data_IF_968027108151
#
_entry.id   IF_968027108151
#
_cell.length_a   1.000
_cell.length_b   1.000
_cell.length_c   1.000
_cell.angle_alpha   90.00
_cell.angle_beta   90.00
_cell.angle_gamma   90.00
#
_symmetry.space_group_name_H-M   'P 1'
#
loop_
_entity.id
_entity.type
_entity.pdbx_description
1 polymer ?
#
# COMPACT_ATOMS: atom_id res chain seq x y z
N UNK A 1 -7.00 -15.35 -1.09
CA UNK A 1 -6.45 -14.66 -2.79
C UNK A 1 -8.42 -14.64 -3.65
N UNK A 2 -8.55 -15.31 -4.57
CA UNK A 2 -9.79 -15.75 -5.14
C UNK A 2 -10.69 -14.30 -5.36
N UNK A 3 -10.96 -13.77 -4.13
CA UNK A 3 -12.08 -12.73 -4.40
C UNK A 3 -11.15 -11.22 -4.98
N UNK A 4 -9.95 -11.12 -4.22
CA UNK A 4 -9.32 -10.04 -4.73
C UNK A 4 -9.07 -9.85 -5.70
N UNK A 5 -9.23 -11.09 -6.67
CA UNK A 5 -8.21 -10.66 -8.00
C UNK A 5 -9.78 -10.37 -9.11
N UNK A 6 -11.05 -11.30 -8.57
CA UNK A 6 -12.40 -10.83 -9.69
C UNK A 6 -12.57 -9.45 -9.09
N UNK A 7 -11.97 -8.97 -8.00
CA UNK A 7 -12.38 -7.19 -7.82
C UNK A 7 -11.33 -6.47 -8.59
N UNK A 8 -10.37 -7.43 -8.88
CA UNK A 8 -8.86 -6.43 -9.48
C UNK A 8 -9.03 -6.56 -11.06
N UNK A 9 -9.77 -7.63 -11.78
CA UNK A 9 -10.30 -7.97 -12.77
C UNK A 9 -11.37 -7.11 -13.16
N UNK A 10 -12.54 -6.72 -12.44
CA UNK A 10 -13.65 -6.28 -12.57
C UNK A 10 -13.44 -4.62 -12.95
N UNK A 11 -12.36 -4.31 -11.58
CA UNK A 11 -11.95 -2.77 -11.84
C UNK A 11 -11.05 -2.21 -12.94
N UNK A 12 -10.31 -3.55 -13.55
CA UNK A 12 -9.56 -3.30 -14.91
C UNK A 12 -10.57 -2.90 -16.09
N UNK A 13 -11.58 -3.68 -16.03
CA UNK A 13 -12.74 -3.68 -17.14
C UNK A 13 -13.72 -2.32 -16.98
N UNK A 14 -13.86 -1.49 -15.74
CA UNK A 14 -13.91 -0.16 -15.62
C UNK A 14 -13.35 0.87 -16.25
N UNK A 15 -11.93 0.97 -15.68
CA UNK A 15 -11.23 1.81 -15.95
C UNK A 15 -10.17 1.63 -16.86
N UNK A 16 -10.43 0.54 -17.12
CA UNK A 16 -8.89 0.23 -19.19
C UNK A 16 -10.00 0.04 -19.93
N UNK A 17 -11.33 -0.13 -19.67
CA UNK A 17 -12.12 -0.91 -20.75
C UNK A 17 -12.45 -2.20 -21.17
N UNK A 18 -11.44 -3.19 -20.60
CA UNK A 18 -11.39 -4.65 -21.06
C UNK A 18 -10.77 -5.26 -19.08
N UNK A 19 -10.55 -6.81 -18.98
CA UNK A 19 -9.74 -7.05 -17.91
C UNK A 19 -8.73 -7.14 -18.20
N UNK A 20 -7.73 -7.26 -17.74
CA UNK A 20 -6.21 -7.70 -17.41
C UNK A 20 -5.99 -9.27 -17.45
N UNK A 21 -5.06 -9.29 -17.98
CA UNK A 21 -4.25 -11.10 -18.68
C UNK A 21 -3.25 -11.10 -17.48
N UNK A 22 -3.44 -12.30 -16.99
CA UNK A 22 -3.01 -12.60 -15.73
C UNK A 22 -3.20 -12.81 -14.71
N UNK A 23 -2.84 -13.34 -13.62
CA UNK A 23 -3.47 -12.71 -12.15
C UNK A 23 -2.71 -11.34 -11.26
N UNK A 24 -2.90 -10.79 -10.10
CA UNK A 24 -3.24 -9.70 -9.95
C UNK A 24 -1.38 -9.30 -9.25
N UNK A 25 -1.10 -10.36 -8.54
CA UNK A 25 0.84 -10.58 -8.34
C UNK A 25 1.31 -10.16 -9.47
N UNK A 26 1.29 -10.28 -11.02
CA UNK A 26 1.81 -9.82 -12.22
C UNK A 26 1.96 -8.35 -11.90
N UNK A 27 1.03 -7.93 -11.30
CA UNK A 27 1.06 -6.33 -10.95
C UNK A 27 1.42 -5.80 -9.80
N UNK A 28 1.78 -6.47 -8.67
CA UNK A 28 2.02 -6.49 -7.27
C UNK A 28 3.69 -5.39 -7.21
N UNK A 29 4.57 -4.99 -8.23
CA UNK A 29 5.73 -3.99 -8.11
C UNK A 29 4.93 -2.52 -8.47
N UNK A 30 3.93 -2.59 -9.38
CA UNK A 30 3.13 -0.82 -9.80
C UNK A 30 2.54 -0.82 -8.49
N UNK A 31 1.63 -1.98 -8.17
CA UNK A 31 0.70 -1.63 -6.85
C UNK A 31 1.31 -1.38 -5.68
N UNK A 32 2.51 -1.37 -5.49
CA UNK A 32 3.06 -1.28 -4.26
C UNK A 32 4.08 -0.03 -4.13
N UNK A 33 3.91 0.66 -5.03
CA UNK A 33 5.24 1.84 -5.77
C UNK A 33 5.15 2.80 -4.59
N UNK A 34 3.93 3.19 -4.38
CA UNK A 34 3.89 4.55 -3.44
C UNK A 34 3.64 3.43 -1.81
N UNK A 35 3.25 2.44 -1.54
CA UNK A 35 3.05 1.66 -0.44
C UNK A 35 3.97 1.85 0.36
N UNK A 36 3.67 2.42 1.82
CA UNK A 36 4.35 1.65 3.12
C UNK A 36 3.75 0.80 3.20
N UNK A 37 4.72 -0.50 2.89
CA UNK A 37 4.38 -1.86 2.88
C UNK A 37 4.66 -2.54 4.20
N UNK A 38 4.83 -3.43 4.01
CA UNK A 38 5.35 -4.72 5.25
C UNK A 38 7.02 -4.83 5.19
N UNK A 39 7.60 -5.27 6.74
CA UNK A 39 8.40 -6.21 6.79
C UNK A 39 8.10 -7.17 7.09
N UNK A 40 8.81 -8.95 6.38
CA UNK A 40 8.57 -10.06 6.70
C UNK A 40 10.09 -10.64 7.76
N UNK A 41 9.52 -10.84 8.63
CA UNK A 41 10.71 -11.25 9.46
C UNK A 41 10.31 -13.05 9.74
N UNK A 42 11.32 -13.56 10.97
CA UNK A 42 10.78 -15.06 11.77
C UNK A 42 10.98 -14.78 12.85
N UNK A 43 9.98 -15.30 13.50
CA UNK A 43 9.62 -15.10 15.43
C UNK A 43 11.02 -15.56 15.58
N UNK A 44 10.93 -14.49 17.35
CA UNK A 44 12.29 -15.14 17.72
C UNK A 44 12.70 -16.20 18.57
N UNK A 45 11.10 -17.27 18.69
CA UNK A 45 10.73 -17.79 19.39
C UNK A 45 10.54 -19.31 18.85
N UNK A 46 10.33 -19.19 17.15
CA UNK A 46 9.88 -19.88 16.17
C UNK A 46 9.93 -19.86 14.57
N UNK A 47 10.85 -20.80 14.26
CA UNK A 47 10.42 -20.01 12.47
C UNK A 47 9.46 -19.91 11.94
N UNK A 48 8.11 -19.64 12.73
CA UNK A 48 7.21 -18.61 12.18
C UNK A 48 7.19 -17.21 11.24
N UNK A 49 6.30 -17.00 10.44
CA UNK A 49 6.86 -15.48 10.01
C UNK A 49 5.92 -14.51 11.01
N UNK A 50 6.48 -13.31 10.72
CA UNK A 50 6.14 -13.09 11.58
C UNK A 50 5.92 -10.92 10.78
N UNK A 51 5.14 -10.70 10.44
CA UNK A 51 4.93 -9.05 9.99
C UNK A 51 4.98 -8.06 10.54
N UNK A 52 5.36 -6.67 10.44
CA UNK A 52 5.61 -5.68 10.97
C UNK A 52 5.72 -4.61 9.86
N UNK A 53 5.15 -3.30 10.22
CA UNK A 53 4.77 -2.33 9.68
C UNK A 53 5.91 -1.81 9.24
N UNK A 54 6.02 -1.29 7.82
CA UNK A 54 7.63 -1.21 7.26
C UNK A 54 8.29 0.89 7.27
N UNK A 55 7.51 1.19 8.68
CA UNK A 55 7.50 2.79 9.78
C UNK A 55 8.94 2.50 10.23
N UNK A 56 9.86 3.70 10.05
CA UNK A 56 10.60 3.46 10.72
C UNK A 56 10.92 3.61 12.05
N UNK A 57 9.78 3.64 12.98
CA UNK A 57 9.57 3.16 14.46
C UNK A 57 9.97 1.74 14.54
N UNK A 58 9.18 1.19 13.54
CA UNK A 58 9.30 -0.21 13.87
C UNK A 58 10.86 -1.27 13.49
N UNK A 59 11.60 -0.51 12.90
CA UNK A 59 13.19 -1.30 12.74
C UNK A 59 13.77 -1.57 13.97
N UNK A 60 13.31 -0.87 14.94
CA UNK A 60 14.03 -1.11 16.33
C UNK A 60 13.30 -2.51 16.94
N UNK A 61 12.54 -2.84 16.17
CA UNK A 61 12.01 -3.85 16.87
C UNK A 61 12.28 -5.40 16.16
N UNK A 62 12.24 -5.15 14.88
CA UNK A 62 12.34 -5.82 14.22
C UNK A 62 13.40 -7.72 14.48
N UNK A 63 14.39 -7.35 16.03
CA UNK A 63 14.77 -8.52 16.27
C UNK A 63 14.55 -8.97 17.24
N UNK A 64 13.26 -8.72 17.94
CA UNK A 64 12.37 -9.29 19.13
C UNK A 64 11.66 -9.63 18.52
N UNK A 65 10.76 -9.62 17.08
CA UNK A 65 9.43 -9.77 17.25
C UNK A 65 8.93 -11.38 17.39
N UNK A 66 7.67 -11.68 18.03
CA UNK A 66 6.98 -12.72 18.30
C UNK A 66 5.54 -12.68 17.38
N UNK A 67 4.76 -13.96 17.16
CA UNK A 67 3.38 -14.15 16.53
C UNK A 67 2.80 -13.43 18.14
N UNK A 68 1.16 -12.47 17.24
CA UNK A 68 -0.06 -12.25 18.61
C UNK A 68 0.63 -13.87 19.38
N UNK A 69 0.01 -15.24 19.50
CA UNK A 69 -0.46 -15.98 20.08
C UNK A 69 1.53 -16.35 21.07
N UNK A 70 1.83 -16.07 20.69
CA UNK A 70 3.45 -16.40 21.33
C UNK A 70 3.72 -15.07 22.40
N UNK A 71 3.44 -14.00 21.97
CA UNK A 71 3.28 -12.93 22.55
C UNK A 71 2.60 -12.84 24.22
N UNK A 72 1.32 -13.89 23.89
CA UNK A 72 0.11 -14.61 24.76
C UNK A 72 1.22 -15.93 26.10
N UNK A 73 2.46 -16.07 25.60
CA UNK A 73 3.07 -17.21 26.08
C UNK A 73 4.49 -17.26 26.95
N UNK A 74 4.42 -15.87 26.41
CA UNK A 74 6.26 -15.81 27.31
C UNK A 74 5.72 -15.12 29.08
N UNK A 75 6.68 -15.97 29.61
CA UNK A 75 6.76 -15.48 30.80
C UNK A 75 8.57 -15.52 31.14
N UNK A 76 9.25 -14.20 30.53
CA UNK A 76 10.53 -14.17 30.21
C UNK A 76 10.48 -12.99 31.59
N UNK A 77 11.54 -13.40 32.43
CA UNK A 77 11.73 -12.80 33.68
C UNK A 77 13.00 -12.92 33.98
N UNK A 78 13.62 -11.78 34.33
CA UNK A 78 14.99 -11.53 34.86
C UNK A 78 15.35 -12.40 36.49
N UNK A 79 16.74 -12.65 36.73
CA UNK A 79 17.01 -13.04 37.70
C UNK A 79 16.49 -11.74 39.29
N UNK A 80 16.12 -12.41 40.35
CA UNK A 80 16.08 -10.95 41.45
C UNK A 80 17.64 -10.29 41.42
N UNK A 81 18.83 -10.89 40.82
CA UNK A 81 20.32 -9.97 40.95
C UNK A 81 20.40 -9.28 39.78
N UNK A 82 19.95 -10.18 38.33
CA UNK A 82 19.73 -9.18 37.49
C UNK A 82 19.12 -7.90 37.62
N UNK A 83 17.77 -8.04 37.80
CA UNK A 83 17.05 -7.28 38.37
C UNK A 83 17.48 -5.44 39.48
N UNK A 84 18.17 -6.24 40.09
CA UNK A 84 18.16 -5.92 41.41
C UNK A 84 20.37 -4.87 40.80
N UNK A 85 20.65 -5.41 39.88
CA UNK A 85 21.78 -4.65 39.34
C UNK A 85 21.21 -3.67 38.16
N UNK A 86 20.32 -4.01 38.11
CA UNK A 86 19.75 -2.56 36.74
C UNK A 86 20.03 -1.72 36.48
N UNK A 87 20.79 -1.05 35.40
CA UNK A 87 21.14 0.45 35.82
C UNK A 87 20.71 1.15 34.12
N UNK A 88 20.56 2.29 33.49
CA UNK A 88 20.58 2.89 32.25
C UNK A 88 21.68 2.27 31.43
N UNK A 89 22.88 2.26 31.78
CA UNK A 89 24.28 1.50 31.41
C UNK A 89 24.22 0.04 31.39
N UNK A 90 23.58 -0.81 31.58
CA UNK A 90 23.54 -2.13 31.49
C UNK A 90 22.31 -2.95 30.79
N UNK A 91 20.66 -1.76 30.76
CA UNK A 91 19.82 -2.10 30.82
C UNK A 91 19.52 -2.26 29.26
N UNK A 92 19.90 -2.25 28.15
CA UNK A 92 20.03 -3.34 26.50
C UNK A 92 20.08 -4.94 26.82
N UNK A 93 21.27 -4.51 27.66
CA UNK A 93 22.10 -6.07 27.50
C UNK A 93 21.22 -6.66 28.60
N UNK A 94 21.01 -6.06 29.99
CA UNK A 94 19.72 -7.04 30.79
C UNK A 94 18.78 -7.57 30.07
N UNK A 95 18.13 -6.31 29.60
CA UNK A 95 16.52 -6.60 28.63
C UNK A 95 16.17 -7.47 27.70
N UNK A 96 17.28 -7.20 27.10
CA UNK A 96 17.30 -8.10 25.58
C UNK A 96 17.17 -9.27 25.84
N UNK A 97 17.89 -10.34 27.38
CA UNK A 97 17.20 -11.22 27.14
C UNK A 97 15.98 -11.60 26.97
N UNK A 98 14.90 -10.68 27.74
CA UNK A 98 13.31 -10.84 27.95
C UNK A 98 12.31 -10.11 27.54
N UNK A 99 13.54 -9.18 26.53
CA UNK A 99 12.20 -8.16 25.57
C UNK A 99 12.15 -9.11 24.06
N UNK A 100 11.20 -9.47 24.14
CA UNK A 100 9.95 -9.80 22.91
C UNK A 100 8.53 -9.15 22.74
N UNK A 101 8.36 -8.52 21.50
CA UNK A 101 7.75 -7.51 20.73
C UNK A 101 6.62 -8.07 19.89
N UNK A 102 5.43 -7.57 19.56
CA UNK A 102 4.40 -8.08 18.81
C UNK A 102 4.13 -6.94 17.79
N UNK A 103 3.89 -6.36 16.68
CA UNK A 103 3.37 -5.73 15.87
C UNK A 103 2.21 -6.52 15.51
N UNK A 104 1.76 -7.30 15.49
CA UNK A 104 0.13 -8.19 15.27
C UNK A 104 -0.95 -7.32 16.15
N UNK A 105 -1.30 -6.56 15.40
CA UNK A 105 -2.69 -5.85 16.52
C UNK A 105 -3.99 -6.65 15.59
N UNK A 106 -5.01 -7.60 16.08
CA UNK A 106 -5.49 -8.11 15.64
C UNK A 106 -6.97 -7.91 16.33
N UNK A 107 -7.97 -6.70 15.48
CA UNK A 107 -9.14 -6.63 16.51
C UNK A 107 -10.40 -7.01 15.94
N UNK A 108 -11.20 -7.18 16.70
CA UNK A 108 -12.51 -8.08 16.19
C UNK A 108 -12.76 -9.09 15.24
N UNK A 109 -13.59 -9.53 14.39
CA UNK A 109 -14.29 -10.61 13.81
C UNK A 109 -13.34 -9.97 12.47
N UNK A 110 -12.39 -10.88 11.62
CA UNK A 110 -11.68 -10.80 10.80
C UNK A 110 -12.16 -11.91 9.79
N UNK A 111 -12.63 -11.95 8.43
CA UNK A 111 -12.68 -12.88 7.17
C UNK A 111 -11.38 -12.53 5.99
N UNK A 112 -10.73 -13.81 6.05
CA UNK A 112 -10.25 -14.02 4.90
C UNK A 112 -9.04 -13.40 4.71
N UNK A 113 -8.85 -12.46 5.68
CA UNK A 113 -7.43 -11.67 5.89
C UNK A 113 -5.93 -12.36 5.76
N UNK A 114 -5.18 -12.05 4.67
CA UNK A 114 -3.84 -12.78 4.45
C UNK A 114 -2.57 -12.00 4.25
N UNK A 115 -2.17 -12.34 5.25
CA UNK A 115 -0.38 -11.93 5.35
C UNK A 115 -0.66 -10.03 5.76
N UNK A 116 -1.76 -9.77 6.72
CA UNK A 116 -1.96 -8.48 7.15
C UNK A 116 -0.70 -8.13 8.79
N UNK A 117 -1.07 -6.72 8.99
CA UNK A 117 -0.27 -7.01 10.32
C UNK A 117 -1.04 -5.41 10.31
N UNK A 118 -1.08 -5.01 12.20
CA UNK A 118 -2.83 -4.58 12.47
C UNK A 118 -3.55 -3.96 11.61
N UNK A 119 -4.96 -4.63 11.80
CA UNK A 119 -6.22 -4.76 11.35
C UNK A 119 -7.68 -5.03 12.16
N UNK A 120 -8.64 -4.61 11.82
CA UNK A 120 -9.95 -5.37 11.98
C UNK A 120 -10.76 -4.56 12.71
N UNK A 121 -12.16 -4.52 12.08
CA UNK A 121 -12.77 -5.57 11.33
C UNK A 121 -12.52 -5.65 9.96
N UNK A 122 -12.60 -6.52 9.56
CA UNK A 122 -11.72 -7.00 7.93
C UNK A 122 -12.34 -8.34 7.02
N UNK A 123 -12.91 -7.60 5.70
CA UNK A 123 -12.91 -8.65 4.91
C UNK A 123 -12.26 -9.00 3.78
N UNK A 124 -11.25 -10.15 3.59
CA UNK A 124 -10.47 -10.01 2.11
C UNK A 124 -9.35 -9.72 2.06
N UNK A 125 -8.46 -8.75 3.11
CA UNK A 125 -7.41 -8.04 2.68
C UNK A 125 -6.31 -8.93 2.94
N UNK A 126 -5.34 -8.94 1.79
CA UNK A 126 -4.52 -9.06 1.45
C UNK A 126 -2.84 -8.26 1.62
N UNK A 127 -1.57 -8.46 2.36
CA UNK A 127 -0.18 -7.87 2.61
C UNK A 127 -1.07 -6.37 2.68
N UNK A 128 -1.41 -6.33 3.27
CA UNK A 128 -2.03 -5.06 4.13
C UNK A 128 -1.58 -4.48 5.54
N UNK A 129 -1.38 -3.57 5.65
CA UNK A 129 -1.18 -2.38 7.21
C UNK A 129 -2.12 -1.50 7.33
N UNK A 130 -2.49 -1.83 8.97
CA UNK A 130 -3.62 -0.78 9.06
C UNK A 130 -4.98 -1.03 8.53
N UNK A 131 -5.61 -2.28 8.16
CA UNK A 131 -6.82 -2.64 7.34
C UNK A 131 -7.67 -2.27 7.69
N UNK A 132 -8.78 -1.41 7.54
CA UNK A 132 -10.40 -1.22 8.09
C UNK A 132 -11.12 -0.46 7.03
N UNK A 133 -12.57 -0.71 7.02
CA UNK A 133 -12.95 -2.27 7.66
C UNK A 133 -13.72 -2.98 6.54
N UNK A 134 -12.83 -2.42 5.40
CA UNK A 134 -12.45 -3.80 3.89
C UNK A 134 -13.57 -4.07 3.32
N UNK A 135 -13.41 -5.46 2.58
CA UNK A 135 -14.40 -5.86 1.23
C UNK A 135 -13.78 -5.12 -0.16
N UNK A 136 -12.42 -5.11 -0.59
CA UNK A 136 -11.76 -6.16 -0.73
C UNK A 136 -9.98 -4.76 -0.90
N UNK A 137 -8.80 -5.38 0.11
CA UNK A 137 -7.84 -4.37 -0.29
C UNK A 137 -6.25 -4.94 -0.25
N UNK A 138 -5.20 -4.35 -1.15
CA UNK A 138 -4.31 -4.59 -0.83
C UNK A 138 -2.93 -3.79 -1.86
N UNK A 139 -2.33 -3.25 -1.86
CA UNK A 139 -1.41 -3.62 -0.43
C UNK A 139 -1.61 -1.87 0.23
N UNK A 140 -1.62 -1.95 1.37
CA UNK A 140 -1.78 -0.73 2.30
C UNK A 140 -1.03 -0.46 3.74
N UNK A 141 -1.13 0.86 3.78
CA UNK A 141 -1.25 2.03 4.78
C UNK A 141 -1.89 2.72 5.31
N UNK A 142 -2.67 2.14 6.05
CA UNK A 142 -4.00 2.42 6.58
C UNK A 142 -5.25 3.28 5.41
N UNK A 143 -6.26 2.43 4.84
CA UNK A 143 -7.44 2.77 4.76
C UNK A 143 -8.36 3.20 5.27
N UNK A 144 -9.47 3.77 5.46
CA UNK A 144 -10.66 3.36 5.76
C UNK A 144 -11.61 3.24 4.93
N UNK A 145 -12.89 2.45 5.49
CA UNK A 145 -14.50 1.91 4.69
C UNK A 145 -14.28 2.02 3.00
N UNK A 146 -12.57 1.38 2.67
CA UNK A 146 -12.72 0.23 1.79
C UNK A 146 -14.08 -0.69 0.53
N UNK A 147 -13.97 -0.06 -0.47
CA UNK A 147 -14.47 -1.13 -1.13
C UNK A 147 -14.54 -0.28 -2.60
N UNK A 148 -13.32 -0.92 -3.48
CA UNK A 148 -12.42 -2.09 -3.19
C UNK A 148 -10.58 -1.33 -3.71
N UNK A 149 -9.89 -1.46 -3.13
CA UNK A 149 -8.46 -0.79 -3.39
C UNK A 149 -7.33 -1.52 -3.67
N UNK A 150 -6.51 -0.99 -4.68
CA UNK A 150 -5.12 -1.74 -4.87
C UNK A 150 -4.44 -0.82 -5.82
N UNK A 151 -3.06 -0.37 -5.03
CA UNK A 151 -2.91 -0.47 -3.59
C UNK A 151 -2.40 0.96 -3.06
N UNK A 152 -2.09 1.21 -2.07
CA UNK A 152 -2.41 3.06 -1.34
C UNK A 152 -1.76 2.64 0.27
N UNK A 153 -1.15 4.09 0.30
CA UNK A 153 -0.89 4.93 1.84
C UNK A 153 -1.67 5.92 1.90
N UNK A 154 -2.90 6.03 1.58
CA UNK A 154 -3.95 6.11 2.25
C UNK A 154 -5.03 7.04 1.57
N UNK A 155 -6.63 6.08 1.96
CA UNK A 155 -7.89 6.21 1.27
C UNK A 155 -8.56 6.28 2.16
N UNK A 156 -9.83 7.12 2.23
CA UNK A 156 -11.09 7.05 3.14
C UNK A 156 -12.12 7.79 2.41
N UNK A 157 -13.36 7.39 1.74
CA UNK A 157 -14.04 5.61 1.74
C UNK A 157 -13.66 5.65 -0.22
N UNK A 158 -14.16 4.63 -0.81
CA UNK A 158 -13.83 4.78 -2.00
C UNK A 158 -15.39 3.49 -2.48
N UNK A 159 -15.46 3.70 -4.03
CA UNK A 159 -15.94 2.86 -4.98
C UNK A 159 -14.98 2.31 -5.88
N UNK A 160 -14.30 1.48 -5.75
CA UNK A 160 -13.42 0.61 -6.91
C UNK A 160 -12.40 1.79 -7.31
N UNK A 161 -10.80 1.46 -6.71
CA UNK A 161 -9.81 2.61 -7.52
C UNK A 161 -8.64 1.73 -7.55
N UNK A 162 -7.69 2.26 -8.30
CA UNK A 162 -6.14 1.24 -8.34
C UNK A 162 -5.35 2.48 -7.97
N UNK A 163 -4.27 2.25 -7.93
CA UNK A 163 -2.94 3.24 -7.25
C UNK A 163 -3.54 4.32 -6.81
N UNK A 164 -3.59 4.71 -5.46
CA UNK A 164 -4.39 6.10 -5.25
C UNK A 164 -3.54 6.27 -3.89
N UNK A 165 -3.19 7.84 -3.77
CA UNK A 165 -2.33 7.97 -2.76
C UNK A 165 -2.61 9.53 -2.18
N UNK A 166 -2.71 8.83 -1.14
CA UNK A 166 -3.04 10.69 0.17
C UNK A 166 -4.37 11.40 -0.54
N UNK A 167 -5.45 10.40 -0.60
CA UNK A 167 -6.84 10.89 -1.13
C UNK A 167 -7.96 10.91 -0.16
N UNK A 168 -9.13 11.34 -0.28
CA UNK A 168 -10.25 11.38 -0.04
C UNK A 168 -11.23 10.86 -0.71
N UNK A 169 -12.52 9.93 -0.75
CA UNK A 169 -13.75 10.11 -1.40
C UNK A 169 -13.35 10.14 -2.97
N UNK A 170 -12.48 8.56 -3.37
CA UNK A 170 -12.48 8.68 -4.52
C UNK A 170 -13.02 7.39 -5.30
N UNK A 171 -13.82 7.78 -6.54
CA UNK A 171 -14.83 6.91 -6.79
C UNK A 171 -14.14 6.63 -8.91
N UNK A 172 -13.86 4.98 -9.33
CA UNK A 172 -13.60 5.03 -10.29
C UNK A 172 -11.73 5.60 -10.92
N UNK A 173 -11.03 6.04 -10.12
CA UNK A 173 -10.08 6.81 -10.40
C UNK A 173 -9.03 5.80 -11.22
N UNK A 174 -7.28 6.12 -11.33
CA UNK A 174 -6.34 5.88 -11.81
C UNK A 174 -5.52 6.34 -11.62
N UNK A 175 -4.13 5.72 -11.01
CA UNK A 175 -2.78 6.94 -10.69
C UNK A 175 -3.70 8.39 -10.31
N UNK A 176 -4.39 8.05 -9.46
CA UNK A 176 -4.61 9.64 -8.89
C UNK A 176 -3.98 9.93 -7.30
N UNK A 177 -3.37 11.24 -7.36
CA UNK A 177 -2.40 11.53 -6.01
C UNK A 177 -3.28 12.54 -5.21
N UNK A 178 -2.98 12.99 -3.98
CA UNK A 178 -2.87 14.35 -3.25
C UNK A 178 -4.46 14.74 -3.32
N UNK A 179 -5.78 14.01 -3.99
CA UNK A 179 -7.01 14.71 -4.10
C UNK A 179 -8.44 13.98 -3.64
N UNK A 180 -9.15 15.17 -3.56
CA UNK A 180 -9.86 14.75 -2.98
C UNK A 180 -11.73 14.44 -4.02
N UNK A 181 -12.90 14.28 -3.21
CA UNK A 181 -13.98 14.18 -3.75
C UNK A 181 -14.57 14.10 -5.63
N UNK A 182 -13.66 13.39 -5.61
CA UNK A 182 -13.52 13.28 -7.42
C UNK A 182 -13.69 11.95 -8.05
N UNK A 183 -14.04 12.03 -9.20
CA UNK A 183 -14.42 10.45 -9.98
C UNK A 183 -14.00 10.26 -11.50
N UNK A 184 -13.88 9.06 -12.07
CA UNK A 184 -13.39 8.79 -13.32
C UNK A 184 -11.91 9.87 -13.52
N UNK A 185 -11.43 10.08 -12.86
CA UNK A 185 -9.57 10.33 -13.13
C UNK A 185 -8.60 9.61 -13.42
N UNK A 186 -7.91 10.14 -14.48
CA UNK A 186 -7.09 9.46 -15.04
C UNK A 186 -5.68 10.35 -14.57
N UNK A 187 -4.76 9.75 -13.81
CA UNK A 187 -3.16 10.63 -14.00
C UNK A 187 -3.34 11.81 -13.13
N UNK A 188 -4.59 12.66 -12.56
CA UNK A 188 -4.31 13.58 -11.78
C UNK A 188 -3.93 13.99 -10.70
N UNK A 189 -3.52 14.84 -9.47
CA UNK A 189 -2.63 15.20 -8.52
C UNK A 189 -3.06 16.41 -8.25
N UNK A 190 -3.64 16.46 -6.68
CA UNK A 190 -4.03 17.43 -5.72
C UNK A 190 -5.32 18.53 -7.11
N UNK A 191 -6.18 17.43 -6.89
CA UNK A 191 -7.48 17.54 -7.84
C UNK A 191 -8.75 17.61 -6.90
N UNK A 192 -9.41 18.77 -6.80
CA UNK A 192 -11.53 18.07 -6.06
C UNK A 192 -12.38 18.67 -6.31
N UNK A 193 -13.38 18.00 -6.49
CA UNK A 193 -14.50 17.94 -6.90
C UNK A 193 -14.36 18.11 -8.80
N UNK A 194 -13.62 17.02 -9.02
CA UNK A 194 -13.51 16.57 -10.49
C UNK A 194 -14.13 15.53 -11.23
N UNK A 195 -14.45 15.63 -12.10
CA UNK A 195 -15.02 14.82 -13.10
C UNK A 195 -14.97 14.24 -14.30
N UNK A 196 -14.91 13.14 -14.52
CA UNK A 196 -14.23 12.45 -16.12
C UNK A 196 -12.88 13.93 -16.25
N UNK A 197 -11.96 13.47 -15.39
CA UNK A 197 -10.90 14.48 -16.27
C UNK A 197 -9.46 13.45 -16.25
N UNK A 198 -8.63 13.84 -16.82
CA UNK A 198 -7.42 13.25 -17.38
C UNK A 198 -6.16 14.78 -17.61
N UNK A 199 -4.77 14.17 -17.04
CA UNK A 199 -3.70 15.10 -16.97
C UNK A 199 -4.08 16.15 -15.87
N UNK A 200 -4.82 16.85 -14.87
CA UNK A 200 -5.16 17.78 -14.26
C UNK A 200 -4.22 17.87 -12.97
N UNK A 201 -3.90 18.96 -12.73
CA UNK A 201 -2.97 19.31 -11.91
C UNK A 201 -3.37 20.44 -11.02
N UNK A 202 -3.69 20.13 -10.23
CA UNK A 202 -3.53 21.33 -8.85
C UNK A 202 -5.39 22.30 -9.73
N UNK A 203 -5.91 21.58 -9.71
CA UNK A 203 -7.64 21.69 -10.45
C UNK A 203 -8.76 21.45 -9.94
N UNK A 204 -10.02 22.67 -9.64
CA UNK A 204 -11.23 22.11 -9.06
C UNK A 204 -12.45 22.20 -10.10
N UNK A 205 -13.22 22.06 -9.31
CA UNK A 205 -14.65 21.78 -9.86
C UNK A 205 -14.85 21.45 -11.23
N UNK A 206 -13.99 20.87 -12.15
CA UNK A 206 -13.22 20.71 -13.39
C UNK A 206 -14.55 19.43 -14.00
N UNK A 207 -15.07 19.52 -15.39
CA UNK A 207 -15.86 18.34 -15.69
C UNK A 207 -15.51 18.15 -17.31
N UNK A 208 -15.66 16.70 -17.52
CA UNK A 208 -15.09 16.38 -19.05
C UNK A 208 -13.40 17.10 -19.41
N UNK A 209 -12.77 16.90 -18.63
CA UNK A 209 -11.03 18.25 -18.83
C UNK A 209 -9.83 17.24 -19.37
N UNK A 210 -8.84 17.68 -19.96
CA UNK A 210 -7.23 17.24 -20.45
C UNK A 210 -6.48 18.32 -20.09
N UNK A 211 -5.28 17.93 -19.47
CA UNK A 211 -5.14 19.21 -19.28
C UNK A 211 -5.48 20.40 -18.53
N UNK A 212 -6.02 20.32 -17.36
CA UNK A 212 -6.99 21.53 -17.53
C UNK A 212 -7.72 22.42 -17.87
N UNK A 213 -7.89 21.74 -19.10
CA UNK A 213 -9.15 22.17 -19.89
C UNK A 213 -10.33 21.69 -20.46
N UNK A 214 -11.33 22.15 -19.78
CA UNK A 214 -12.54 21.45 -20.49
C UNK A 214 -12.96 21.23 -21.98
N UNK A 215 -12.76 19.96 -22.40
CA UNK A 215 -12.67 20.04 -24.16
C UNK A 215 -14.19 19.34 -24.44
N UNK A 216 -15.37 19.08 -23.13
CA UNK A 216 -16.64 18.69 -23.78
C UNK A 216 -16.43 16.86 -23.75
N UNK A 217 -17.64 16.33 -23.80
CA UNK A 217 -18.06 14.92 -23.49
C UNK A 217 -17.40 14.11 -24.71
N UNK A 218 -17.55 14.61 -25.74
CA UNK A 218 -17.03 13.31 -27.05
C UNK A 218 -15.58 13.84 -27.19
N UNK A 219 -14.92 15.10 -27.51
CA UNK A 219 -13.42 14.95 -27.00
C UNK A 219 -12.73 14.14 -25.92
N UNK A 220 -13.65 14.05 -24.92
CA UNK A 220 -13.20 13.52 -23.31
C UNK A 220 -13.21 11.89 -23.76
N UNK A 221 -14.80 11.42 -24.42
CA UNK A 221 -14.65 10.23 -24.21
C UNK A 221 -13.87 9.39 -25.75
N UNK A 222 -13.54 10.39 -26.47
CA UNK A 222 -12.16 9.92 -27.84
C UNK A 222 -11.02 9.42 -27.37
N UNK A 223 -10.67 10.73 -26.75
CA UNK A 223 -9.09 10.35 -26.14
C UNK A 223 -9.15 9.64 -25.18
N UNK A 224 -10.25 9.37 -24.03
CA UNK A 224 -10.23 8.24 -23.08
C UNK A 224 -9.98 6.72 -23.16
N UNK A 225 -10.77 6.87 -24.28
CA UNK A 225 -10.77 5.56 -25.52
C UNK A 225 -9.21 4.79 -25.40
N UNK A 226 -8.71 6.15 -26.66
CA UNK A 226 -7.00 5.77 -26.94
C UNK A 226 -6.30 5.34 -25.80
N UNK A 227 -6.59 6.50 -24.42
CA UNK A 227 -5.93 6.10 -23.20
C UNK A 227 -5.96 4.76 -22.61
N UNK A 228 -7.14 4.69 -22.42
CA UNK A 228 -7.41 2.52 -21.67
C UNK A 228 -7.17 1.81 -22.83
N UNK A 229 -7.02 1.89 -24.00
CA UNK A 229 -5.99 0.83 -25.01
C UNK A 229 -4.49 0.81 -24.79
N UNK A 230 -4.07 1.91 -24.28
CA UNK A 230 -2.71 2.47 -24.04
C UNK A 230 -2.38 1.81 -22.77
N UNK A 231 -2.94 2.30 -22.12
CA UNK A 231 -3.06 1.50 -20.53
C UNK A 231 -3.30 0.18 -20.24
N UNK A 232 -4.20 -0.79 -20.87
CA UNK A 232 -4.30 -1.72 -21.12
C UNK A 232 -3.43 -2.65 -21.85
N UNK A 233 -2.92 -2.05 -22.73
CA UNK A 233 -1.59 -3.09 -23.26
C UNK A 233 -0.21 -3.06 -22.76
N UNK A 234 0.03 -1.36 -22.31
CA UNK A 234 1.23 -1.33 -21.31
C UNK A 234 1.47 -2.46 -20.12
N UNK A 235 0.61 -2.15 -19.54
CA UNK A 235 0.35 -2.78 -17.93
C UNK A 235 0.27 -4.63 -18.15
N UNK A 236 -0.42 -4.83 -19.56
CA UNK A 236 -0.41 -6.93 -20.08
C UNK A 236 1.37 -6.98 -20.74
N UNK A 237 1.72 -6.24 -21.13
CA UNK A 237 2.90 -6.29 -21.42
C UNK A 237 4.41 -6.09 -20.27
N UNK A 238 4.72 -5.27 -19.80
CA UNK A 238 5.42 -4.88 -18.81
C UNK A 238 5.19 -5.13 -17.16
N UNK A 239 3.74 -5.19 -16.88
CA UNK A 239 3.21 -5.72 -15.62
C UNK A 239 3.07 -3.91 -14.45
N UNK A 240 3.52 -2.74 -15.27
CA UNK A 240 3.22 -1.77 -14.31
C UNK A 240 3.00 -0.41 -16.24
N UNK A 241 2.84 0.39 -15.35
CA UNK A 241 2.75 1.77 -16.27
C UNK A 241 3.71 2.93 -15.66
N UNK A 242 3.57 4.22 -16.18
CA UNK A 242 3.80 5.58 -14.99
C UNK A 242 3.16 5.75 -14.00
N UNK A 243 3.67 6.74 -12.95
CA UNK A 243 2.29 7.03 -12.49
C UNK A 243 2.45 8.49 -12.24
N UNK A 244 1.72 9.11 -11.75
CA UNK A 244 1.24 10.45 -11.53
C UNK A 244 2.36 11.81 -11.92
N UNK A 245 3.35 10.94 -10.58
CA UNK A 245 4.58 11.90 -10.24
C UNK A 245 5.85 11.70 -11.46
N UNK A 246 5.77 10.60 -12.00
CA UNK A 246 6.69 10.86 -13.71
C UNK A 246 6.05 11.41 -14.62
N UNK A 247 4.91 11.79 -14.83
CA UNK A 247 4.10 13.09 -15.53
C UNK A 247 4.86 14.45 -15.01
N UNK A 248 4.49 14.90 -13.99
CA UNK A 248 4.46 16.20 -13.20
C UNK A 248 6.02 16.12 -13.57
N UNK A 249 7.43 15.39 -13.14
CA UNK A 249 8.54 16.16 -13.44
C UNK A 249 9.46 16.04 -14.82
N UNK A 250 8.40 15.86 -15.86
CA UNK A 250 8.98 15.70 -17.56
C UNK A 250 10.38 14.87 -17.48
N UNK A 251 10.23 13.51 -16.39
CA UNK A 251 11.17 12.53 -16.25
C UNK A 251 10.95 12.05 -17.80
N UNK A 252 12.16 11.64 -18.62
CA UNK A 252 12.09 11.00 -19.75
C UNK A 252 12.01 9.34 -19.03
N UNK A 253 11.31 8.90 -19.99
CA UNK A 253 11.29 6.82 -19.74
C UNK A 253 12.58 6.32 -19.67
N UNK A 254 13.83 6.68 -19.27
CA UNK A 254 14.75 6.32 -19.26
C UNK A 254 15.64 5.72 -18.22
N UNK A 255 14.74 5.93 -17.03
CA UNK A 255 14.88 5.06 -15.47
C UNK A 255 15.51 3.32 -16.41
N UNK A 256 16.67 3.52 -16.25
CA UNK A 256 17.11 1.71 -16.99
C UNK A 256 16.84 0.96 -15.87
N UNK A 257 16.16 -0.32 -16.45
CA UNK A 257 15.46 -1.36 -15.62
C UNK A 257 16.42 -1.54 -15.26
N UNK A 258 16.42 -1.17 -13.53
CA UNK A 258 17.27 -1.94 -12.16
C UNK A 258 16.95 -3.34 -11.87
N UNK A 259 17.58 -4.25 -12.89
CA UNK A 259 18.12 -5.21 -13.03
C UNK A 259 18.90 -5.37 -11.62
N UNK A 260 18.30 -5.70 -10.34
CA UNK A 260 18.45 -5.95 -9.38
C UNK A 260 18.04 -5.59 -8.33
N UNK A 261 17.45 -6.99 -8.01
CA UNK A 261 17.55 -7.58 -6.03
C UNK A 261 18.17 -7.48 -5.14
N UNK A 262 18.85 -5.91 -4.85
CA UNK A 262 19.74 -5.01 -3.79
C UNK A 262 18.93 -5.28 -3.20
N UNK A 263 18.91 -6.29 -2.33
CA UNK A 263 18.53 -6.39 -0.79
C UNK A 263 18.84 -4.81 -0.27
N UNK A 264 17.68 -4.23 0.37
CA UNK A 264 18.25 -2.59 0.77
C UNK A 264 19.13 -2.38 2.00
N UNK A 265 20.02 -2.65 2.22
CA UNK A 265 21.56 -2.49 2.90
C UNK A 265 20.88 -1.59 3.67
N UNK A 266 19.90 -1.68 4.53
CA UNK A 266 19.74 -0.68 5.59
C UNK A 266 21.32 -0.66 6.70
N UNK A 267 21.84 0.39 6.35
CA UNK A 267 23.05 0.68 7.06
C UNK A 267 23.04 0.86 7.94
N UNK A 268 23.12 -0.62 8.91
CA UNK A 268 23.57 -0.25 10.14
C UNK A 268 24.55 0.71 10.69
N UNK A 269 24.34 1.86 10.92
CA UNK A 269 25.91 2.76 11.54
C UNK A 269 26.23 1.87 12.82
N UNK A 270 27.54 1.00 12.23
CA UNK A 270 28.76 1.32 13.54
C UNK A 270 29.18 2.47 14.17
N UNK A 271 28.27 2.89 15.49
CA UNK A 271 28.56 3.38 16.33
C UNK A 271 29.72 2.68 17.09
N UNK A 272 31.16 3.38 17.04
CA UNK A 272 31.95 2.89 17.27
C UNK A 272 32.35 3.63 19.22
N UNK A 273 32.00 2.47 19.91
CA UNK A 273 32.12 2.50 20.92
C UNK A 273 33.63 2.42 21.28
#
# INVERSE_FOLDING_TARGET
MNEIEKAFKSTCAVLLGRPLKGETEKYERWLMRHVTGFTRNKSQMSDKKVYAIGLQFYQGMLPNLVTYEESLKIDRKLSPEESGSLTLKNAEKALSKICTTTTETVLYENIGSEECVCYGPTQYCYRGTHCWFSKYAGYCFWLKDTEYIFGASRAVECAFCINVYNSFRLTRCFETSDSGSSSDCYYCHNVENCENCMFCFNAKGLKYAIGNVEVGPESYAKFRKMLQEKLARDLEEEGTCRDVYELGTGGSAGAKKSGGGGKAKIGMVKRNG
#
